data_IF_319560253979
#
_entry.id   IF_319560253979
#
_cell.length_a   1.000
_cell.length_b   1.000
_cell.length_c   1.000
_cell.angle_alpha   90.00
_cell.angle_beta   90.00
_cell.angle_gamma   90.00
#
_symmetry.space_group_name_H-M   'P 1'
#
loop_
_entity.id
_entity.type
_entity.pdbx_description
1 polymer ?
#
# COMPACT_ATOMS: atom_id res chain seq x y z
N UNK A 1 -31.62 -19.91 21.20
CA UNK A 1 -31.89 -18.99 19.73
C UNK A 1 -30.07 -19.09 19.07
N UNK A 2 -30.24 -19.61 17.85
CA UNK A 2 -28.85 -19.44 17.42
C UNK A 2 -29.02 -17.84 16.45
N UNK A 3 -28.19 -17.16 17.14
CA UNK A 3 -27.29 -15.47 16.34
C UNK A 3 -27.49 -15.48 14.96
N UNK A 4 -27.96 -14.58 13.90
CA UNK A 4 -27.77 -14.17 13.08
C UNK A 4 -26.45 -13.82 12.68
N UNK A 5 -26.08 -13.91 11.23
CA UNK A 5 -24.64 -13.64 11.09
C UNK A 5 -24.61 -11.89 11.36
N UNK A 6 -25.52 -11.33 10.84
CA UNK A 6 -25.86 -9.73 11.25
C UNK A 6 -25.60 -9.64 12.63
N UNK A 7 -26.50 -10.19 13.63
CA UNK A 7 -25.96 -10.01 14.84
C UNK A 7 -24.41 -10.74 15.72
N UNK A 8 -23.82 -11.60 14.87
CA UNK A 8 -22.64 -12.16 14.73
C UNK A 8 -21.63 -10.84 14.58
N UNK A 9 -21.86 -10.34 13.73
CA UNK A 9 -20.96 -8.95 13.42
C UNK A 9 -21.31 -7.80 13.97
N UNK A 10 -22.05 -7.30 14.41
CA UNK A 10 -22.65 -6.36 15.68
C UNK A 10 -21.84 -6.62 16.91
N UNK A 11 -21.47 -8.21 17.55
CA UNK A 11 -21.07 -8.65 18.52
C UNK A 11 -19.64 -8.92 18.53
N UNK A 12 -18.90 -9.23 17.46
CA UNK A 12 -17.43 -9.96 17.37
C UNK A 12 -16.68 -9.08 16.83
N UNK A 13 -17.14 -8.15 16.09
CA UNK A 13 -16.49 -7.39 15.23
C UNK A 13 -16.26 -5.79 15.62
N UNK A 14 -15.12 -6.00 15.98
CA UNK A 14 -14.76 -4.15 16.07
C UNK A 14 -15.11 -3.47 15.18
N UNK A 15 -15.68 -2.12 15.55
CA UNK A 15 -16.54 -1.36 14.35
C UNK A 15 -15.00 -0.60 14.21
N UNK A 16 -14.97 -0.05 13.08
CA UNK A 16 -14.13 0.02 12.10
C UNK A 16 -14.73 2.33 11.28
N UNK A 17 -16.19 1.91 11.72
CA UNK A 17 -17.15 3.05 11.09
C UNK A 17 -18.23 2.87 12.23
N UNK A 18 -18.55 3.70 12.10
CA UNK A 18 -20.12 4.56 12.93
C UNK A 18 -21.02 4.03 12.25
N UNK A 19 -21.34 3.67 11.12
CA UNK A 19 -22.58 3.64 9.85
C UNK A 19 -21.97 2.51 8.97
N UNK A 20 -21.25 1.58 9.55
CA UNK A 20 -20.95 -0.07 7.94
C UNK A 20 -22.36 0.06 6.82
N UNK A 21 -22.12 -0.03 6.05
CA UNK A 21 -23.00 -0.86 5.04
C UNK A 21 -23.47 -1.87 5.64
N UNK A 22 -22.77 -2.96 6.14
CA UNK A 22 -23.41 -4.08 6.54
C UNK A 22 -24.18 -5.08 5.76
N UNK A 23 -23.70 -4.88 4.40
CA UNK A 23 -24.59 -5.84 3.37
C UNK A 23 -23.84 -7.60 3.77
N UNK A 24 -24.79 -7.90 3.94
CA UNK A 24 -24.51 -9.55 4.12
C UNK A 24 -24.19 -10.52 2.67
N UNK A 25 -23.00 -10.31 2.10
CA UNK A 25 -22.87 -10.50 1.12
C UNK A 25 -22.28 -12.34 0.96
N UNK A 26 -22.75 -13.06 0.11
CA UNK A 26 -22.88 -14.29 -0.10
C UNK A 26 -22.00 -14.54 -1.17
N UNK A 27 -21.93 -14.24 -2.68
CA UNK A 27 -21.38 -14.49 -3.63
C UNK A 27 -20.92 -13.39 -3.97
N UNK A 28 -19.42 -13.73 -4.83
CA UNK A 28 -19.10 -12.45 -5.53
C UNK A 28 -18.87 -13.08 -7.06
N UNK A 29 -19.21 -12.82 -8.31
CA UNK A 29 -18.29 -12.62 -9.40
C UNK A 29 -18.35 -11.81 -10.34
N UNK A 30 -17.08 -11.77 -11.23
CA UNK A 30 -16.92 -10.57 -12.27
C UNK A 30 -16.91 -8.90 -11.49
N UNK A 31 -17.59 -8.41 -11.69
CA UNK A 31 -18.14 -7.40 -11.40
C UNK A 31 -19.74 -6.93 -10.38
N UNK A 32 -19.83 -8.04 -9.70
CA UNK A 32 -21.29 -8.43 -8.98
C UNK A 32 -20.93 -8.97 -7.72
N UNK A 33 -21.38 -8.07 -6.69
CA UNK A 33 -21.58 -8.66 -5.33
C UNK A 33 -23.42 -9.44 -5.21
N UNK A 34 -23.54 -10.10 -4.47
CA UNK A 34 -24.58 -11.04 -4.08
C UNK A 34 -25.13 -11.26 -2.45
N UNK A 35 -26.29 -10.56 -2.23
CA UNK A 35 -26.45 -10.91 -0.97
C UNK A 35 -26.96 -11.69 -0.85
N UNK A 36 -27.54 -12.58 0.62
CA UNK A 36 -27.88 -13.48 0.94
C UNK A 36 -29.66 -13.63 0.75
N UNK A 37 -30.44 -12.21 0.22
CA UNK A 37 -31.37 -12.51 -0.38
C UNK A 37 -31.43 -12.72 -2.14
N UNK A 38 -30.08 -13.06 -3.04
CA UNK A 38 -29.95 -13.25 -3.93
C UNK A 38 -29.82 -11.80 -5.00
N UNK A 39 -29.95 -10.38 -3.92
CA UNK A 39 -30.17 -8.88 -5.15
C UNK A 39 -28.37 -9.09 -5.18
N UNK A 40 -28.29 -8.83 -6.39
CA UNK A 40 -26.84 -8.12 -7.03
C UNK A 40 -26.69 -6.64 -7.21
N UNK A 41 -25.42 -6.46 -6.64
CA UNK A 41 -24.97 -5.16 -6.85
C UNK A 41 -23.79 -4.94 -7.34
N UNK A 42 -23.31 -3.61 -8.42
CA UNK A 42 -22.24 -3.53 -9.18
C UNK A 42 -20.87 -3.24 -8.08
N UNK A 43 -20.30 -3.82 -7.51
CA UNK A 43 -19.14 -2.95 -7.11
C UNK A 43 -18.42 -2.14 -7.84
N UNK A 44 -18.30 -0.93 -7.54
CA UNK A 44 -17.29 0.28 -7.98
C UNK A 44 -16.77 0.53 -6.79
N UNK A 45 -16.57 -0.46 -5.56
CA UNK A 45 -15.27 0.19 -4.63
C UNK A 45 -14.28 -1.17 -5.23
N UNK A 46 -14.58 -2.33 -5.82
CA UNK A 46 -13.77 -3.42 -5.85
C UNK A 46 -12.44 -3.20 -4.94
N UNK A 47 -12.65 -3.46 -3.80
CA UNK A 47 -12.11 -3.66 -2.53
C UNK A 47 -10.63 -1.92 -2.44
N UNK A 48 -11.24 -1.35 -2.73
CA UNK A 48 -10.36 0.27 -2.97
C UNK A 48 -9.22 -0.36 -3.58
N UNK A 49 -10.00 -0.34 -5.29
CA UNK A 49 -9.42 -0.53 -6.19
C UNK A 49 -8.87 -1.98 -6.61
N UNK A 50 -8.56 -2.34 -5.92
CA UNK A 50 -7.40 -3.90 -5.64
C UNK A 50 -7.96 -5.35 -6.46
N UNK A 51 -9.52 -5.57 -6.90
CA UNK A 51 -9.64 -6.29 -7.07
C UNK A 51 -9.58 -6.16 -8.97
N UNK A 52 -8.79 -5.70 -9.56
CA UNK A 52 -8.86 -5.20 -10.84
C UNK A 52 -9.01 -6.47 -11.89
N UNK A 53 -8.80 -7.97 -11.85
CA UNK A 53 -9.34 -8.61 -12.44
C UNK A 53 -10.82 -9.12 -12.53
N UNK A 54 -11.51 -8.66 -11.49
CA UNK A 54 -13.12 -8.63 -11.23
C UNK A 54 -13.10 -9.94 -9.81
N UNK A 55 -14.35 -10.53 -9.63
CA UNK A 55 -14.07 -11.43 -8.51
C UNK A 55 -14.20 -12.95 -9.04
N UNK A 56 -13.58 -13.53 -8.80
CA UNK A 56 -13.38 -15.29 -8.58
C UNK A 56 -12.78 -15.08 -10.32
N UNK A 57 -12.02 -14.36 -10.70
CA UNK A 57 -11.68 -15.02 -11.94
C UNK A 57 -10.55 -16.37 -12.21
N UNK A 58 -11.43 -17.03 -13.08
CA UNK A 58 -11.16 -18.60 -12.98
C UNK A 58 -9.93 -19.04 -13.40
N UNK A 59 -8.76 -18.08 -13.69
CA UNK A 59 -7.60 -18.63 -14.07
C UNK A 59 -6.97 -18.02 -12.75
N UNK A 60 -7.20 -17.25 -11.89
CA UNK A 60 -6.75 -16.74 -10.62
C UNK A 60 -7.26 -17.90 -9.19
N UNK A 61 -8.70 -18.13 -9.48
CA UNK A 61 -9.03 -19.14 -9.13
C UNK A 61 -8.29 -20.36 -8.80
N UNK A 62 -8.49 -21.07 -10.16
CA UNK A 62 -7.64 -22.14 -10.76
C UNK A 62 -6.03 -22.47 -10.32
N UNK A 63 -4.90 -21.53 -10.27
CA UNK A 63 -4.14 -21.09 -9.91
C UNK A 63 -4.00 -21.40 -8.13
N UNK A 64 -5.13 -21.05 -7.29
CA UNK A 64 -4.85 -20.56 -5.83
C UNK A 64 -5.42 -22.13 -5.51
N UNK A 65 -5.76 -22.73 -6.40
CA UNK A 65 -6.18 -24.27 -5.84
C UNK A 65 -5.23 -25.70 -6.35
N UNK A 66 -4.96 -25.09 -7.49
CA UNK A 66 -3.40 -26.12 -7.78
C UNK A 66 -2.02 -25.38 -6.61
N UNK A 67 -2.11 -24.62 -6.07
CA UNK A 67 -1.20 -24.37 -5.51
C UNK A 67 -1.52 -24.44 -3.81
N UNK A 68 -2.95 -25.13 -3.27
CA UNK A 68 -3.03 -25.02 -2.22
C UNK A 68 -2.90 -26.71 -2.07
N UNK A 69 -3.27 -27.22 -3.25
CA UNK A 69 -2.88 -28.98 -3.63
C UNK A 69 -1.61 -29.43 -3.34
N UNK A 70 -0.64 -28.65 -4.06
CA UNK A 70 0.56 -28.99 -3.72
C UNK A 70 1.25 -28.11 -2.43
N UNK A 71 0.99 -27.29 -1.63
CA UNK A 71 1.87 -26.69 -0.62
C UNK A 71 0.90 -25.03 0.01
N UNK A 72 0.88 -25.06 1.28
CA UNK A 72 0.48 -24.03 1.46
C UNK A 72 1.24 -22.99 1.89
N UNK A 73 1.94 -22.98 3.68
CA UNK A 73 2.94 -22.42 4.29
C UNK A 73 4.04 -23.27 4.38
N UNK A 74 5.24 -22.87 4.16
CA UNK A 74 6.15 -23.17 4.41
C UNK A 74 7.46 -22.43 4.90
N UNK A 75 8.49 -22.78 4.92
CA UNK A 75 9.62 -21.57 5.71
C UNK A 75 9.79 -19.99 4.89
N UNK A 76 9.98 -19.35 5.67
CA UNK A 76 9.69 -17.51 5.14
C UNK A 76 11.29 -17.37 5.63
N UNK A 77 11.47 -16.34 5.31
CA UNK A 77 13.05 -15.42 5.05
C UNK A 77 13.58 -16.06 3.77
N UNK A 78 13.07 -16.44 2.74
CA UNK A 78 14.07 -16.99 1.44
C UNK A 78 14.92 -18.12 2.10
N UNK A 79 14.72 -19.10 3.19
CA UNK A 79 14.77 -20.55 3.49
C UNK A 79 15.19 -21.05 2.36
N UNK A 80 14.07 -21.15 1.75
CA UNK A 80 13.34 -22.48 0.87
C UNK A 80 13.55 -21.59 -0.56
N UNK A 81 13.40 -22.33 -2.12
CA UNK A 81 13.19 -21.40 -2.92
C UNK A 81 11.68 -21.99 -3.37
N UNK A 82 10.67 -21.27 -3.54
CA UNK A 82 9.37 -21.50 -3.65
C UNK A 82 8.64 -20.78 -4.91
N UNK A 83 8.52 -21.73 -6.13
CA UNK A 83 8.67 -21.54 -6.98
C UNK A 83 7.10 -19.85 -7.28
N UNK A 84 6.15 -20.01 -6.39
CA UNK A 84 5.52 -18.67 -6.80
C UNK A 84 6.08 -17.39 -6.32
N UNK A 85 6.96 -17.09 -5.30
CA UNK A 85 7.72 -15.73 -5.19
C UNK A 85 8.32 -15.89 -5.90
N UNK A 86 9.09 -16.80 -6.79
CA UNK A 86 10.42 -16.77 -7.58
C UNK A 86 9.88 -16.37 -8.89
N UNK A 87 8.41 -16.29 -9.33
CA UNK A 87 7.79 -16.22 -10.24
C UNK A 87 7.39 -14.71 -10.50
N UNK A 88 6.83 -14.90 -9.08
CA UNK A 88 6.01 -12.92 -9.16
C UNK A 88 7.28 -12.33 -9.34
N UNK A 89 8.32 -12.68 -8.21
CA UNK A 89 9.47 -11.46 -8.39
C UNK A 89 9.78 -11.21 -9.63
N UNK A 90 10.43 -12.24 -10.28
CA UNK A 90 10.49 -11.95 -11.96
C UNK A 90 9.77 -11.33 -12.77
N UNK A 91 8.71 -11.39 -12.38
CA UNK A 91 7.53 -10.59 -13.42
C UNK A 91 7.72 -8.93 -13.46
N UNK A 92 7.80 -8.69 -11.71
CA UNK A 92 7.69 -7.75 -10.90
C UNK A 92 8.69 -7.11 -11.67
N UNK A 93 10.13 -7.88 -11.75
CA UNK A 93 11.20 -7.04 -12.10
C UNK A 93 11.19 -6.49 -13.28
N UNK A 94 10.59 -7.58 -14.68
CA UNK A 94 10.84 -7.51 -15.57
C UNK A 94 9.79 -6.51 -16.05
N UNK A 95 8.21 -6.19 -15.54
CA UNK A 95 7.19 -4.80 -15.27
C UNK A 95 8.21 -3.53 -15.61
N UNK A 96 8.84 -3.52 -14.56
CA UNK A 96 9.51 -2.36 -13.92
C UNK A 96 10.28 -1.29 -15.03
N UNK A 97 10.45 -2.19 -16.16
CA UNK A 97 11.35 -2.19 -17.40
C UNK A 97 12.34 -1.29 -17.42
N UNK A 98 13.37 -1.54 -15.84
CA UNK A 98 14.76 -0.94 -15.38
C UNK A 98 15.69 -2.21 -14.49
N UNK A 99 16.89 -1.64 -14.75
CA UNK A 99 18.02 -2.38 -14.60
C UNK A 99 18.23 -1.86 -12.85
N UNK A 100 17.52 -1.12 -12.68
CA UNK A 100 17.98 -0.20 -11.04
C UNK A 100 16.92 -1.17 -9.87
N UNK A 101 15.92 -1.56 -10.11
CA UNK A 101 14.79 -2.23 -9.50
C UNK A 101 15.32 -3.77 -10.18
N UNK A 102 15.56 -4.24 -9.44
CA UNK A 102 16.47 -5.81 -9.50
C UNK A 102 15.90 -7.11 -8.20
N UNK A 103 15.48 -6.29 -7.46
CA UNK A 103 15.05 -7.54 -6.17
C UNK A 103 13.57 -7.18 -5.63
N UNK A 104 12.98 -7.95 -5.08
CA UNK A 104 11.61 -7.76 -4.52
C UNK A 104 12.31 -8.38 -2.82
N UNK A 105 11.04 -7.57 -1.91
CA UNK A 105 11.28 -8.20 -0.67
C UNK A 105 9.66 -8.09 -0.65
N UNK A 106 8.80 -9.33 -0.39
CA UNK A 106 7.76 -9.55 -0.51
C UNK A 106 7.14 -9.18 1.63
N UNK A 107 6.11 -8.49 1.76
CA UNK A 107 5.21 -7.96 3.19
C UNK A 107 4.09 -8.26 3.00
N UNK A 108 3.29 -8.77 3.89
CA UNK A 108 1.99 -9.15 4.19
C UNK A 108 1.43 -7.94 3.74
N UNK A 109 1.54 -6.51 4.14
CA UNK A 109 0.52 -5.60 3.45
C UNK A 109 1.36 -4.25 2.67
N UNK A 110 0.99 -3.24 2.53
CA UNK A 110 1.56 -2.24 1.70
C UNK A 110 2.14 -1.13 3.04
N UNK A 111 1.26 -1.60 4.33
CA UNK A 111 1.75 -0.38 5.49
C UNK A 111 3.48 -1.32 6.08
N UNK A 112 3.33 -2.66 5.83
CA UNK A 112 4.46 -3.44 6.18
C UNK A 112 5.71 -3.17 4.81
N UNK A 113 5.41 -3.23 3.51
CA UNK A 113 6.55 -2.95 2.45
C UNK A 113 7.38 -1.24 3.36
N UNK A 114 6.20 -0.15 3.52
CA UNK A 114 6.81 1.51 3.86
C UNK A 114 7.37 1.24 4.91
N UNK A 115 7.35 0.39 6.38
CA UNK A 115 7.74 0.52 7.10
C UNK A 115 9.23 -0.42 6.77
N UNK A 116 9.47 -1.40 5.99
CA UNK A 116 10.57 -1.87 5.33
C UNK A 116 11.56 -0.95 4.57
N UNK A 117 10.39 0.02 3.82
CA UNK A 117 11.43 0.99 2.97
C UNK A 117 11.84 1.69 3.91
N UNK A 118 10.89 2.58 4.76
CA UNK A 118 11.91 3.07 5.76
C UNK A 118 13.39 2.45 6.43
N UNK A 119 13.27 1.79 6.98
CA UNK A 119 13.81 1.16 7.93
C UNK A 119 15.00 0.92 7.05
N UNK A 120 14.84 0.37 5.42
CA UNK A 120 16.23 0.05 4.89
C UNK A 120 16.74 1.30 4.36
N UNK A 121 15.88 2.74 4.02
CA UNK A 121 16.42 3.97 3.74
C UNK A 121 16.75 4.39 5.15
N UNK A 122 16.62 4.32 5.81
CA UNK A 122 17.84 4.46 7.88
C UNK A 122 19.10 3.74 7.76
N UNK A 123 18.88 2.46 7.21
CA UNK A 123 20.14 1.77 6.98
C UNK A 123 21.34 1.96 6.00
N UNK A 124 20.61 2.52 4.73
CA UNK A 124 21.59 2.35 3.49
C UNK A 124 22.05 4.00 3.55
N UNK A 125 21.48 5.26 4.42
CA UNK A 125 22.19 6.40 4.21
C UNK A 125 22.51 7.21 5.45
N UNK A 126 22.32 6.19 6.45
CA UNK A 126 22.86 6.63 7.73
C UNK A 126 21.94 7.61 8.46
N UNK A 127 20.95 8.11 8.00
CA UNK A 127 20.11 9.60 8.27
C UNK A 127 18.62 9.25 8.46
N UNK A 128 18.05 10.32 9.13
CA UNK A 128 16.82 9.36 9.77
C UNK A 128 15.29 10.27 9.61
N UNK A 129 15.70 11.61 8.48
CA UNK A 129 14.82 12.29 7.86
C UNK A 129 14.04 12.13 6.52
N UNK A 130 12.74 11.74 6.98
CA UNK A 130 11.96 11.66 5.80
C UNK A 130 10.91 12.29 5.27
N UNK A 131 10.75 12.69 4.23
CA UNK A 131 9.78 13.61 3.07
C UNK A 131 8.67 12.94 2.58
N UNK A 132 7.43 13.60 3.13
CA UNK A 132 6.49 12.94 2.37
C UNK A 132 5.28 13.67 1.60
N UNK A 133 3.97 13.70 1.16
CA UNK A 133 3.37 15.14 0.73
C UNK A 133 2.37 14.73 1.59
N UNK A 134 1.89 16.45 1.85
CA UNK A 134 0.56 16.72 2.67
C UNK A 134 -0.82 15.96 1.81
N UNK A 135 -1.79 15.69 2.67
CA UNK A 135 -2.87 14.58 2.35
C UNK A 135 -2.64 13.03 1.74
N UNK A 136 -1.22 12.74 1.93
CA UNK A 136 -0.41 11.38 1.52
C UNK A 136 -0.89 10.51 2.58
N UNK A 137 -1.68 9.00 1.99
CA UNK A 137 -1.49 8.05 2.55
C UNK A 137 -0.22 6.74 2.02
N UNK A 138 0.25 6.55 3.46
CA UNK A 138 0.92 5.36 3.44
C UNK A 138 1.18 4.36 4.33
N UNK A 139 -0.06 3.95 5.02
CA UNK A 139 -0.45 3.03 5.47
C UNK A 139 -0.78 3.11 7.36
N UNK A 140 -1.19 2.16 7.94
CA UNK A 140 -1.74 3.09 9.66
C UNK A 140 -0.75 2.03 10.92
N UNK A 141 0.33 1.50 10.25
CA UNK A 141 1.46 1.05 11.39
C UNK A 141 2.03 2.53 11.94
N UNK A 142 2.82 2.06 13.18
CA UNK A 142 3.39 3.69 13.57
C UNK A 142 4.13 4.45 12.79
N UNK A 143 5.08 3.57 11.82
CA UNK A 143 6.03 4.48 11.16
C UNK A 143 5.55 5.16 9.93
N UNK A 144 4.54 3.79 9.31
CA UNK A 144 3.54 4.38 8.18
C UNK A 144 2.64 5.70 8.75
N UNK A 145 2.08 5.40 9.82
CA UNK A 145 1.63 6.86 10.07
C UNK A 145 2.14 7.52 10.27
N UNK A 146 3.54 7.72 10.55
CA UNK A 146 4.24 8.98 10.32
C UNK A 146 4.56 9.78 9.77
N UNK A 147 4.37 9.49 8.59
CA UNK A 147 4.92 10.25 7.56
C UNK A 147 3.25 10.25 6.57
N UNK A 148 2.10 9.85 7.20
CA UNK A 148 0.88 10.24 6.59
C UNK A 148 0.77 11.37 6.54
N UNK A 149 0.46 11.92 5.26
CA UNK A 149 0.02 13.88 5.50
C UNK A 149 -1.00 14.45 6.03
N UNK A 150 -1.97 13.54 6.31
CA UNK A 150 -3.61 14.24 7.16
C UNK A 150 -3.44 13.75 8.40
N UNK A 151 -3.87 14.99 9.18
CA UNK A 151 -3.61 14.96 10.95
C UNK A 151 -5.14 14.25 11.31
N UNK A 152 -6.16 14.11 10.16
CA UNK A 152 -7.42 13.28 10.94
C UNK A 152 -6.78 11.78 11.02
N UNK A 153 -6.11 11.30 10.22
CA UNK A 153 -5.66 9.78 10.51
C UNK A 153 -4.58 9.47 11.72
N UNK A 154 -3.60 10.66 11.96
CA UNK A 154 -2.95 10.55 12.81
C UNK A 154 -3.11 11.09 14.29
N UNK A 155 -3.83 12.24 14.64
CA UNK A 155 -4.07 13.19 15.63
C UNK A 155 -4.22 12.47 16.81
N UNK A 156 -4.88 11.23 17.08
CA UNK A 156 -5.11 10.41 18.05
C UNK A 156 -4.21 9.72 18.59
N UNK A 157 -2.78 9.45 17.74
CA UNK A 157 -2.06 8.17 17.79
C UNK A 157 -0.43 9.08 18.35
N UNK A 158 -0.82 10.58 18.85
CA UNK A 158 0.73 10.96 19.13
C UNK A 158 1.18 10.78 20.25
N UNK A 159 2.41 10.91 20.69
CA UNK A 159 3.52 10.70 19.46
C UNK A 159 3.99 10.02 18.50
N UNK A 160 4.65 10.22 17.75
CA UNK A 160 4.77 9.70 16.17
C UNK A 160 6.62 10.04 16.26
N UNK A 161 6.71 9.05 14.90
CA UNK A 161 8.47 9.10 14.61
C UNK A 161 8.46 10.81 14.51
N UNK A 162 9.44 11.08 15.20
CA UNK A 162 10.51 12.51 14.82
C UNK A 162 10.82 12.39 13.18
N UNK A 163 11.68 13.37 12.85
CA UNK A 163 12.25 13.51 11.55
C UNK A 163 11.48 13.78 10.50
N UNK A 164 10.12 13.74 10.71
CA UNK A 164 9.15 13.62 9.58
C UNK A 164 8.56 15.06 9.02
N UNK A 165 8.86 15.09 7.84
CA UNK A 165 8.52 16.48 7.14
C UNK A 165 7.58 16.28 6.24
N UNK A 166 6.42 17.92 5.64
CA UNK A 166 5.63 17.42 4.55
C UNK A 166 6.27 18.26 3.62
N UNK A 167 5.66 18.11 2.30
CA UNK A 167 5.83 19.30 0.73
C UNK A 167 4.23 19.11 0.58
N UNK A 168 4.01 20.03 -0.82
CA UNK A 168 3.00 19.73 -1.68
C UNK A 168 3.03 18.85 -2.37
N UNK A 169 2.62 17.90 -3.10
CA UNK A 169 2.82 17.28 -4.25
C UNK A 169 2.81 18.03 -5.35
N UNK A 170 3.50 17.65 -6.27
CA UNK A 170 3.34 18.72 -7.53
C UNK A 170 4.05 20.28 -7.40
N UNK A 171 4.32 20.59 -6.60
CA UNK A 171 5.03 21.84 -6.03
C UNK A 171 6.42 21.94 -6.34
N UNK A 172 7.11 22.55 -7.18
CA UNK A 172 8.63 22.43 -7.45
C UNK A 172 9.19 22.77 -6.49
N UNK A 173 8.66 24.43 -5.87
CA UNK A 173 9.53 25.42 -5.30
C UNK A 173 9.63 24.35 -4.09
N UNK A 174 8.80 23.50 -3.69
CA UNK A 174 9.05 22.38 -2.06
C UNK A 174 9.51 21.51 -1.89
N UNK A 175 10.50 21.59 -3.01
CA UNK A 175 11.39 20.55 -3.57
C UNK A 175 13.22 20.87 -2.78
N UNK A 176 13.14 22.10 -2.22
CA UNK A 176 14.21 22.84 -1.77
C UNK A 176 14.43 22.56 -0.20
N UNK A 177 13.74 22.15 0.14
CA UNK A 177 13.29 21.34 1.30
C UNK A 177 14.21 19.87 1.67
N UNK A 178 14.04 19.23 0.19
CA UNK A 178 14.61 18.14 0.40
C UNK A 178 16.54 18.23 0.53
N UNK A 179 17.26 18.24 1.83
CA UNK A 179 18.53 18.50 2.12
C UNK A 179 19.29 16.81 2.25
N UNK A 180 20.36 17.48 2.49
CA UNK A 180 21.41 15.95 2.54
C UNK A 180 21.12 15.58 4.02
N UNK A 181 20.60 15.87 5.00
CA UNK A 181 19.70 15.57 6.11
C UNK A 181 18.40 14.32 5.97
N UNK A 182 17.91 14.65 4.65
CA UNK A 182 16.85 13.54 4.38
C UNK A 182 17.43 12.03 3.95
N UNK A 183 17.09 11.19 4.70
CA UNK A 183 17.40 9.84 4.30
C UNK A 183 16.10 8.92 2.62
N UNK A 184 15.33 9.31 3.02
CA UNK A 184 14.25 9.36 1.93
C UNK A 184 12.95 10.62 1.89
N UNK A 185 12.58 10.79 0.59
CA UNK A 185 10.92 10.88 0.02
C UNK A 185 10.38 10.03 -0.53
N UNK A 186 9.27 9.73 0.26
CA UNK A 186 8.12 8.63 0.02
C UNK A 186 6.59 9.89 -0.88
N UNK A 187 5.96 8.76 -1.81
CA UNK A 187 5.63 9.74 -2.54
C UNK A 187 4.99 8.94 -3.36
N UNK A 188 3.96 9.26 -3.62
CA UNK A 188 2.58 8.65 -4.62
C UNK A 188 2.75 9.04 -5.95
N UNK A 189 2.86 8.54 -7.12
CA UNK A 189 2.47 9.10 -8.64
C UNK A 189 0.79 9.67 -8.65
N UNK A 190 -0.01 8.98 -8.20
CA UNK A 190 -1.49 9.36 -8.14
C UNK A 190 -1.64 9.35 -6.79
N UNK A 191 -2.15 10.38 -6.29
CA UNK A 191 -2.02 10.37 -4.47
C UNK A 191 -3.81 10.14 -4.62
N UNK A 192 -3.73 8.86 -3.86
CA UNK A 192 -4.77 8.40 -4.17
C UNK A 192 -5.93 9.11 -3.14
N UNK A 193 -6.08 8.87 -1.81
CA UNK A 193 -6.13 9.79 -0.38
C UNK A 193 -6.94 10.83 -0.40
N UNK A 194 -5.61 11.83 -1.05
CA UNK A 194 -5.54 13.20 -2.00
C UNK A 194 -6.34 13.79 -2.74
N UNK A 195 -7.98 13.06 -3.00
CA UNK A 195 -8.47 13.46 -4.04
C UNK A 195 -8.12 12.93 -5.61
N UNK A 196 -7.44 11.78 -5.11
CA UNK A 196 -6.88 11.14 -6.71
C UNK A 196 -5.90 11.89 -7.25
N UNK A 197 -5.44 12.89 -7.01
CA UNK A 197 -4.09 13.73 -7.87
C UNK A 197 -2.64 13.37 -8.21
N UNK A 198 -2.34 13.91 -9.63
CA UNK A 198 -1.03 13.94 -10.49
C UNK A 198 -0.21 15.07 -10.01
N UNK A 199 0.98 15.07 -10.61
CA UNK A 199 1.89 16.29 -10.87
C UNK A 199 2.64 15.59 -12.19
N UNK A 200 2.33 17.00 -13.13
CA UNK A 200 3.41 17.11 -13.98
C UNK A 200 4.87 15.89 -14.17
N UNK A 201 5.10 15.28 -15.27
CA UNK A 201 6.33 14.54 -15.47
C UNK A 201 7.79 15.60 -15.42
N UNK A 202 7.45 16.77 -15.06
CA UNK A 202 8.50 17.95 -15.02
C UNK A 202 8.73 17.79 -13.52
N UNK A 203 7.58 17.88 -12.55
CA UNK A 203 7.68 17.85 -11.55
C UNK A 203 8.61 16.53 -10.59
N UNK A 204 8.21 15.53 -11.30
CA UNK A 204 8.69 14.05 -11.05
C UNK A 204 10.47 14.00 -11.57
N UNK A 205 10.72 14.77 -12.70
CA UNK A 205 11.87 14.61 -13.12
C UNK A 205 12.75 16.18 -11.99
N UNK A 206 12.20 16.73 -11.39
CA UNK A 206 12.87 17.78 -10.87
C UNK A 206 13.32 16.60 -9.21
N UNK A 207 11.83 16.60 -8.61
CA UNK A 207 12.08 15.60 -7.43
C UNK A 207 13.45 14.66 -7.52
N UNK A 208 13.12 13.60 -8.91
CA UNK A 208 14.44 12.57 -8.66
C UNK A 208 15.80 13.56 -9.35
N UNK A 209 16.27 14.26 -9.66
CA UNK A 209 17.27 15.31 -9.38
C UNK A 209 17.59 15.89 -7.88
N UNK A 210 16.95 16.33 -7.54
CA UNK A 210 17.05 16.41 -6.32
C UNK A 210 17.30 15.44 -5.53
N UNK A 211 16.65 14.64 -5.47
CA UNK A 211 17.22 13.30 -4.68
C UNK A 211 18.53 12.80 -4.90
N UNK A 212 18.94 12.75 -6.20
CA UNK A 212 20.07 12.61 -6.22
C UNK A 212 21.17 13.36 -5.99
N UNK A 213 20.74 14.99 -6.19
CA UNK A 213 21.63 16.13 -5.34
C UNK A 213 22.11 15.51 -4.19
N UNK A 214 21.01 15.22 -3.24
CA UNK A 214 21.22 15.32 -1.83
C UNK A 214 21.46 13.87 -0.75
N UNK A 215 21.62 13.12 -1.86
CA UNK A 215 22.17 11.91 -2.07
C UNK A 215 20.70 10.70 -0.69
N UNK A 216 19.58 11.33 -1.35
CA UNK A 216 18.36 10.86 -0.74
C UNK A 216 17.60 9.84 -1.37
N UNK A 217 17.15 8.81 -0.78
CA UNK A 217 16.13 8.10 -1.70
C UNK A 217 15.17 8.53 -1.94
N UNK A 218 14.48 7.89 -3.17
CA UNK A 218 13.14 8.22 -3.85
C UNK A 218 12.26 7.42 -3.89
N UNK A 219 11.32 6.48 -2.94
CA UNK A 219 10.07 5.65 -2.56
C UNK A 219 9.61 6.11 -3.21
N UNK A 220 8.91 5.51 -4.34
CA UNK A 220 7.13 5.42 -5.04
C UNK A 220 6.55 4.48 -4.28
N UNK A 221 5.58 5.15 -3.99
CA UNK A 221 4.34 4.07 -2.96
C UNK A 221 3.01 3.94 -4.17
N UNK A 222 2.96 2.70 -4.49
CA UNK A 222 1.62 2.51 -5.56
C UNK A 222 0.71 1.54 -4.86
#
# INVERSE_FOLDING_TARGET
>A
MAYTHRQLFQKFMAPTSDAPLALEITRAEGVYLYDSAGKSYIDLISGIAVSNVGHRNPSVVKAIKDQVDAYMHLMVYGEYIQSPQVKLAEALVKSTGTTHLNQVYFTNSGTEAVEGAMKLAKRFTGKTEFISCFNAYHGASQGALSIAGDENFKNAFRPLLPDIRHIHHGCIANLSKITKRTAAVIIEIVAGEAGIKTASPSYFQALRKRCTETGSLLIIDE
#
